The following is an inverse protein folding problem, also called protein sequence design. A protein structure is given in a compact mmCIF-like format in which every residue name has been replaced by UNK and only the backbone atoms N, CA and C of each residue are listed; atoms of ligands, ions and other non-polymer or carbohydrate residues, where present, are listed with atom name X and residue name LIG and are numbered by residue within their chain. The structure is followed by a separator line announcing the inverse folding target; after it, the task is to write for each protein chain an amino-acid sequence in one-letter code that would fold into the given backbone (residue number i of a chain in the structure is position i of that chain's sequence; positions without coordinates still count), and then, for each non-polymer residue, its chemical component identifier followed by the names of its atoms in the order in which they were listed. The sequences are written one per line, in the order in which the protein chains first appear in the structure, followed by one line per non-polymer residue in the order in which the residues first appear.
data_IF_870634837760
#
_entry.id   IF_870634837760
#
_cell.length_a   1.000
_cell.length_b   1.000
_cell.length_c   1.000
_cell.angle_alpha   90.00
_cell.angle_beta   90.00
_cell.angle_gamma   90.00
#
_symmetry.space_group_name_H-M   'P 1'
#
loop_
_entity.id
_entity.type
_entity.pdbx_description
1 polymer ?
#
# COMPACT_ATOMS: atom_id res chain seq x y z
N UNK A 1 -6.65 10.87 -5.66
CA UNK A 1 -6.87 9.47 -4.73
C UNK A 1 -8.02 10.18 -3.70
N UNK A 2 -9.21 8.56 -3.80
CA UNK A 2 -10.43 9.03 -3.12
C UNK A 2 -10.43 8.36 -1.46
N UNK A 3 -11.26 8.87 -0.90
CA UNK A 3 -11.67 8.54 0.54
C UNK A 3 -11.93 7.09 0.88
N UNK A 4 -12.80 6.97 -0.76
CA UNK A 4 -12.95 4.80 -0.78
C UNK A 4 -12.05 4.24 -0.85
N UNK A 5 -10.88 4.41 -1.55
CA UNK A 5 -9.59 3.86 -1.61
C UNK A 5 -8.87 3.60 -0.86
N UNK A 6 -8.63 4.65 -0.02
CA UNK A 6 -8.03 4.20 1.44
C UNK A 6 -8.69 3.64 2.07
N UNK A 7 -10.22 3.62 2.35
CA UNK A 7 -11.09 2.57 3.18
C UNK A 7 -10.68 1.45 2.98
N UNK A 8 -10.67 1.10 1.32
CA UNK A 8 -9.95 -0.20 0.82
C UNK A 8 -8.74 -0.67 1.07
N UNK A 9 -8.18 0.18 1.08
CA UNK A 9 -6.64 -0.47 1.56
C UNK A 9 -6.40 -1.17 3.59
N UNK A 10 -7.26 -0.14 3.87
CA UNK A 10 -7.20 -0.16 5.02
C UNK A 10 -7.81 -1.37 5.86
N UNK A 11 -9.18 -1.95 4.85
CA UNK A 11 -9.75 -3.20 5.68
C UNK A 11 -9.10 -4.22 5.08
N UNK A 12 -8.33 -3.89 3.60
CA UNK A 12 -7.75 -5.40 3.44
C UNK A 12 -6.51 -5.56 3.77
N UNK A 13 -5.33 -4.41 4.98
CA UNK A 13 -4.47 -4.63 5.79
C UNK A 13 -5.35 -5.11 7.20
N UNK A 14 -6.25 -4.70 7.25
CA UNK A 14 -7.26 -5.40 8.73
C UNK A 14 -7.33 -6.94 8.53
N UNK A 15 -7.79 -7.18 7.05
CA UNK A 15 -8.34 -8.85 6.67
C UNK A 15 -7.04 -9.26 6.83
N UNK A 16 -5.79 -8.76 6.05
CA UNK A 16 -4.73 -9.49 5.71
C UNK A 16 -3.68 -9.92 7.25
N UNK A 17 -3.85 -8.83 8.01
CA UNK A 17 -3.18 -9.18 9.29
C UNK A 17 -3.95 -10.33 9.86
N UNK A 18 -4.93 -10.62 10.15
CA UNK A 18 -5.87 -11.93 10.53
C UNK A 18 -5.65 -12.91 9.99
N UNK A 19 -5.72 -13.06 8.66
CA UNK A 19 -5.29 -14.04 7.99
C UNK A 19 -3.71 -14.42 8.03
N UNK A 20 -2.85 -13.83 8.39
CA UNK A 20 -1.58 -14.00 8.29
C UNK A 20 -1.53 -14.75 9.72
N UNK A 21 -1.92 -14.55 10.83
CA UNK A 21 -2.00 -15.20 12.04
C UNK A 21 -2.36 -17.25 11.49
N UNK A 22 -2.59 -17.71 10.09
CA UNK A 22 -2.55 -18.50 9.98
C UNK A 22 -2.36 -19.26 8.81
N UNK A 23 -1.55 -18.38 8.31
CA UNK A 23 -0.57 -18.99 6.95
C UNK A 23 0.72 -19.20 7.31
N UNK A 24 1.83 -20.39 6.93
CA UNK A 24 2.99 -20.70 7.14
C UNK A 24 3.26 -20.39 5.63
N UNK A 25 4.00 -19.01 5.57
CA UNK A 25 4.40 -18.62 4.13
C UNK A 25 6.03 -19.15 3.74
N UNK A 26 6.16 -19.10 2.68
CA UNK A 26 7.36 -18.86 1.01
C UNK A 26 8.02 -17.72 1.31
N UNK A 27 8.93 -18.17 1.24
CA UNK A 27 10.23 -16.56 1.49
C UNK A 27 10.43 -16.40 0.07
N UNK A 28 9.66 -15.92 -0.70
CA UNK A 28 9.93 -14.74 -1.54
C UNK A 28 9.16 -13.58 -2.61
N UNK A 29 9.09 -12.28 -1.72
CA UNK A 29 7.98 -11.20 -1.64
C UNK A 29 7.52 -11.15 -3.09
N UNK A 30 6.24 -10.08 -3.14
CA UNK A 30 5.66 -10.32 -4.79
C UNK A 30 5.48 -8.83 -4.64
N UNK A 31 5.12 -8.19 -6.12
CA UNK A 31 4.69 -7.12 -5.99
C UNK A 31 3.34 -6.50 -6.96
N UNK A 32 2.44 -6.10 -6.32
CA UNK A 32 1.20 -5.98 -7.20
C UNK A 32 0.99 -4.58 -7.61
N UNK A 33 0.70 -4.67 -9.10
CA UNK A 33 0.61 -2.91 -9.72
C UNK A 33 -1.43 -2.74 -10.15
N UNK A 34 -1.52 -2.08 -9.56
CA UNK A 34 -3.19 -1.69 -9.32
C UNK A 34 -3.62 -0.26 -10.11
N UNK A 35 -4.29 -0.67 -11.06
CA UNK A 35 -4.63 0.45 -11.87
C UNK A 35 -6.32 0.55 -11.49
N UNK A 36 -6.88 1.77 -11.96
CA UNK A 36 -8.59 2.48 -12.01
C UNK A 36 -8.67 1.44 -13.38
N UNK A 37 -10.39 1.01 -12.97
CA UNK A 37 -10.80 0.55 -14.60
C UNK A 37 -11.50 1.48 -15.24
N UNK A 38 -11.12 2.61 -15.17
CA UNK A 38 -11.82 3.86 -16.45
C UNK A 38 -10.15 4.07 -16.35
N UNK A 39 -9.13 3.92 -16.13
CA UNK A 39 -7.73 4.61 -17.02
C UNK A 39 -6.90 3.73 -16.36
N UNK A 40 -6.35 2.59 -17.53
CA UNK A 40 -5.11 1.92 -17.40
C UNK A 40 -4.04 2.35 -17.73
N UNK A 41 -3.49 2.56 -16.47
CA UNK A 41 -1.51 2.55 -16.67
C UNK A 41 -0.78 1.14 -16.62
N UNK A 42 -1.14 0.02 -15.92
CA UNK A 42 -1.07 -1.33 -16.09
C UNK A 42 -1.23 -2.45 -17.04
N UNK A 43 -0.90 -3.11 -17.48
CA UNK A 43 -1.12 -4.48 -18.43
C UNK A 43 -1.80 -4.80 -17.79
N UNK A 44 -3.16 -5.73 -18.53
CA UNK A 44 -3.88 -6.29 -17.84
C UNK A 44 -2.83 -7.40 -17.91
N UNK A 45 -3.39 -8.70 -17.20
CA UNK A 45 -2.57 -9.99 -17.48
C UNK A 45 -3.47 -10.88 -17.94
N UNK A 46 -2.54 -11.86 -18.97
CA UNK A 46 -2.99 -12.75 -19.81
C UNK A 46 -3.57 -13.56 -19.39
N UNK A 47 -4.46 -13.94 -19.89
CA UNK A 47 -5.70 -15.42 -19.86
C UNK A 47 -4.57 -16.35 -20.33
N UNK A 48 -3.50 -16.45 -20.98
CA UNK A 48 -2.82 -17.67 -21.41
C UNK A 48 -1.58 -17.95 -21.02
N UNK A 49 -1.18 -17.02 -20.13
CA UNK A 49 -0.11 -16.53 -18.98
C UNK A 49 -0.24 -17.34 -17.29
N UNK A 50 -0.76 -17.99 -17.50
CA UNK A 50 -1.37 -18.50 -16.39
C UNK A 50 -0.18 -19.61 -15.53
N UNK A 51 1.07 -19.58 -16.27
CA UNK A 51 2.54 -20.46 -16.10
C UNK A 51 3.19 -19.45 -15.64
N UNK A 52 3.05 -17.88 -16.24
CA UNK A 52 4.36 -17.11 -16.11
C UNK A 52 4.30 -16.27 -15.08
N UNK A 53 4.74 -16.36 -13.87
CA UNK A 53 4.87 -15.55 -13.03
C UNK A 53 6.09 -14.73 -13.68
N UNK A 54 6.20 -13.60 -13.98
CA UNK A 54 6.57 -12.36 -14.63
C UNK A 54 7.82 -12.07 -13.41
N UNK A 55 9.08 -12.27 -13.45
CA UNK A 55 9.93 -11.88 -12.11
C UNK A 55 10.51 -10.63 -12.44
N UNK A 56 10.25 -9.85 -11.41
CA UNK A 56 10.78 -8.27 -11.40
C UNK A 56 11.58 -7.57 -10.18
N UNK A 57 12.72 -7.02 -10.49
CA UNK A 57 13.72 -6.83 -9.53
C UNK A 57 13.01 -5.20 -8.94
N UNK A 58 13.42 -5.07 -7.48
CA UNK A 58 12.90 -3.87 -6.50
C UNK A 58 13.71 -2.50 -7.70
N UNK A 59 14.76 -3.03 -8.29
CA UNK A 59 15.16 -2.17 -9.09
C UNK A 59 14.34 -0.90 -10.60
N UNK A 60 13.85 -2.44 -11.13
CA UNK A 60 12.68 -2.25 -11.96
C UNK A 60 11.59 -1.76 -11.60
N UNK A 61 11.24 -2.38 -10.57
CA UNK A 61 9.83 -1.48 -9.79
C UNK A 61 9.91 0.19 -9.64
N UNK A 62 11.43 0.38 -9.21
CA UNK A 62 11.32 1.64 -9.20
C UNK A 62 11.48 2.60 -10.29
N UNK A 63 12.27 1.61 -11.41
CA UNK A 63 11.58 2.10 -12.79
C UNK A 63 10.70 2.48 -13.40
N UNK A 64 9.72 1.39 -13.12
CA UNK A 64 8.02 1.60 -13.27
C UNK A 64 7.73 2.68 -12.62
N UNK A 65 7.82 2.93 -11.20
CA UNK A 65 6.85 3.96 -10.45
C UNK A 65 7.65 5.79 -11.69
N UNK A 66 8.94 5.47 -11.61
CA UNK A 66 9.42 6.28 -12.09
C UNK A 66 8.70 7.06 -13.65
N UNK A 67 8.75 5.93 -14.01
CA UNK A 67 7.96 5.92 -15.75
C UNK A 67 6.29 6.47 -15.27
N UNK A 68 5.77 5.77 -14.58
CA UNK A 68 4.14 6.23 -14.20
C UNK A 68 4.00 7.71 -13.40
N UNK A 69 5.37 8.34 -12.90
CA UNK A 69 4.94 9.82 -12.69
C UNK A 69 6.00 10.74 -13.53
N UNK A 70 6.14 10.04 -14.78
CA UNK A 70 6.59 10.71 -15.72
C UNK A 70 7.46 11.01 -15.73
N UNK A 71 8.65 10.45 -15.10
CA UNK A 71 10.43 10.70 -14.73
C UNK A 71 11.03 9.86 -15.50
N UNK A 72 12.43 10.06 -15.77
CA UNK A 72 12.91 8.92 -16.46
C UNK A 72 13.82 8.17 -15.42
N UNK A 73 13.39 6.98 -15.94
CA UNK A 73 14.04 5.78 -14.93
C UNK A 73 15.21 6.01 -14.85
N UNK A 74 16.11 5.37 -13.41
CA UNK A 74 17.39 5.11 -12.94
C UNK A 74 18.37 4.96 -14.52
N UNK A 75 19.23 5.93 -14.37
CA UNK A 75 20.21 5.11 -16.02
C UNK A 75 21.23 3.62 -15.50
N UNK A 76 20.93 3.41 -14.48
CA UNK A 76 21.41 1.76 -14.20
C UNK A 76 20.36 0.82 -14.09
N UNK A 77 19.36 1.35 -14.89
CA UNK A 77 18.40 0.21 -15.60
C UNK A 77 19.18 -0.46 -16.91
N UNK A 78 19.02 -1.83 -17.06
CA UNK A 78 19.40 -2.49 -17.63
C UNK A 78 19.07 -2.47 -19.28
N UNK A 79 19.21 -2.85 -20.51
CA UNK A 79 18.28 -2.80 -21.45
C UNK A 79 16.83 -4.21 -21.43
N UNK A 80 17.77 -5.12 -20.44
CA UNK A 80 17.07 -6.43 -20.31
C UNK A 80 15.46 -5.54 -18.76
N UNK A 81 16.39 -5.37 -18.36
CA UNK A 81 15.29 -4.14 -17.61
C UNK A 81 14.07 -3.10 -18.04
N UNK A 82 14.33 -2.59 -19.25
CA UNK A 82 14.06 -2.12 -19.59
C UNK A 82 12.80 -2.60 -20.30
N UNK A 83 12.96 -3.93 -21.08
CA UNK A 83 12.27 -4.52 -21.24
C UNK A 83 11.29 -5.06 -20.95
N UNK A 84 11.33 -5.71 -19.73
CA UNK A 84 10.71 -5.70 -18.73
C UNK A 84 9.66 -4.71 -18.16
N UNK A 85 9.81 -3.71 -18.33
CA UNK A 85 9.10 -2.37 -18.04
C UNK A 85 7.77 -2.63 -18.98
N UNK A 86 8.05 -2.85 -20.55
CA UNK A 86 7.34 -3.33 -21.14
C UNK A 86 6.24 -4.32 -20.94
N UNK A 87 6.31 -4.90 -19.73
CA UNK A 87 5.91 -6.10 -19.33
C UNK A 87 4.29 -5.55 -18.59
N UNK A 88 4.85 -4.55 -17.90
CA UNK A 88 4.12 -3.96 -17.07
C UNK A 88 3.45 -3.15 -17.27
N UNK A 89 4.03 -2.02 -18.38
CA UNK A 89 3.20 -0.65 -18.27
C UNK A 89 2.44 -0.87 -19.24
N UNK A 90 1.57 0.05 -19.81
CA UNK A 90 0.77 0.11 -20.88
C UNK A 90 1.95 1.09 -21.69
N UNK A 91 2.07 1.35 -23.39
CA UNK A 91 3.18 2.40 -23.79
C UNK A 91 2.46 3.04 -24.42
N UNK A 92 1.94 4.33 -23.27
CA UNK A 92 1.57 5.91 -23.47
C UNK A 92 2.29 6.81 -23.15
N UNK A 93 3.22 7.51 -23.24
CA UNK A 93 4.19 8.32 -22.30
C UNK A 93 3.27 9.47 -22.27
N UNK A 94 2.25 9.56 -22.92
CA UNK A 94 1.45 11.15 -22.97
C UNK A 94 -0.12 10.98 -21.53
N UNK A 95 -0.29 10.06 -21.08
CA UNK A 95 -1.08 9.09 -20.13
C UNK A 95 -0.21 9.15 -18.88
N UNK A 96 -0.23 9.26 -18.07
CA UNK A 96 0.53 9.17 -17.02
C UNK A 96 -0.19 9.55 -15.69
N UNK A 97 -0.33 8.55 -14.71
CA UNK A 97 -1.11 9.39 -13.36
C UNK A 97 -0.59 10.67 -12.62
N UNK A 98 0.86 10.70 -12.85
CA UNK A 98 1.66 11.97 -12.46
C UNK A 98 1.44 11.66 -10.68
N UNK A 99 0.60 10.61 -9.87
CA UNK A 99 0.65 10.59 -8.65
C UNK A 99 0.68 9.14 -8.37
N UNK A 100 1.64 8.38 -7.53
CA UNK A 100 1.54 6.83 -7.07
C UNK A 100 1.31 6.82 -5.53
N UNK A 101 0.77 5.58 -5.48
CA UNK A 101 1.20 5.33 -3.86
C UNK A 101 1.28 3.92 -3.78
N UNK A 102 2.13 4.17 -2.80
CA UNK A 102 3.52 2.63 -3.04
C UNK A 102 3.40 2.85 -1.31
N UNK A 103 3.12 1.22 -0.93
CA UNK A 103 2.98 0.70 0.42
C UNK A 103 3.50 -0.64 0.35
N UNK A 104 5.14 -1.01 0.93
CA UNK A 104 5.50 -2.26 1.96
C UNK A 104 4.33 -2.48 2.70
N UNK A 105 4.26 -3.88 2.66
CA UNK A 105 3.29 -4.45 3.70
C UNK A 105 4.23 -5.68 3.98
N UNK A 106 5.04 -5.55 5.06
CA UNK A 106 5.78 -7.05 5.16
C UNK A 106 4.76 -7.47 6.61
N UNK A 107 4.59 -9.03 5.69
CA UNK A 107 3.49 -9.76 6.32
C UNK A 107 2.59 -10.72 5.32
N UNK A 108 2.84 -10.28 4.39
CA UNK A 108 1.06 -11.06 3.88
C UNK A 108 1.29 -11.64 2.30
N UNK A 109 2.36 -12.43 2.41
CA UNK A 109 2.58 -13.21 1.07
C UNK A 109 1.69 -14.17 0.95
N UNK A 110 0.87 -14.55 -0.10
CA UNK A 110 0.13 -15.80 -0.48
C UNK A 110 -1.28 -15.18 0.36
N UNK A 111 -1.72 -14.32 0.93
CA UNK A 111 -2.92 -13.85 1.73
C UNK A 111 -3.65 -13.30 0.41
N UNK A 112 -2.80 -11.92 -0.47
CA UNK A 112 -3.20 -10.80 -0.93
C UNK A 112 -3.25 -11.14 -2.35
N UNK A 113 -3.12 -12.13 -3.10
CA UNK A 113 -3.28 -12.98 -4.12
C UNK A 113 -4.55 -12.65 -4.67
N UNK A 114 -5.26 -13.53 -3.85
CA UNK A 114 -6.83 -14.06 -3.85
C UNK A 114 -7.95 -12.77 -3.82
N UNK A 115 -6.76 -11.56 -3.13
CA UNK A 115 -8.31 -10.56 -3.29
C UNK A 115 -7.36 -9.51 -4.23
N UNK A 116 -6.83 -9.39 -5.15
CA UNK A 116 -6.35 -8.62 -5.67
C UNK A 116 -6.26 -9.31 -7.76
N UNK A 117 -7.43 -10.27 -7.71
CA UNK A 117 -8.00 -10.95 -8.68
C UNK A 117 -7.73 -10.26 -10.24
N UNK A 118 -7.26 -8.99 -10.27
CA UNK A 118 -7.51 -8.19 -11.85
C UNK A 118 -5.76 -7.80 -11.57
N UNK A 119 -5.46 -7.49 -10.50
CA UNK A 119 -4.21 -7.04 -10.49
C UNK A 119 -2.77 -7.58 -11.17
N UNK A 120 -2.17 -6.94 -11.85
CA UNK A 120 -0.33 -7.24 -12.31
C UNK A 120 0.25 -8.21 -11.02
N UNK A 121 0.44 -9.53 -11.67
CA UNK A 121 1.56 -9.76 -9.79
C UNK A 121 2.70 -10.36 -10.38
N UNK A 122 4.02 -9.93 -10.20
CA UNK A 122 4.86 -10.12 -10.11
C UNK A 122 5.68 -10.74 -9.14
N UNK A 123 6.53 -11.38 -9.13
CA UNK A 123 7.66 -12.46 -8.48
C UNK A 123 8.76 -11.15 -8.54
N UNK A 124 9.35 -10.92 -7.09
CA UNK A 124 10.25 -9.95 -6.77
C UNK A 124 11.70 -11.00 -6.56
N UNK A 125 12.44 -10.49 -7.59
CA UNK A 125 13.79 -10.79 -7.54
C UNK A 125 15.27 -10.32 -7.18
N UNK A 126 16.13 -10.41 -6.48
CA UNK A 126 17.19 -9.65 -6.16
C UNK A 126 17.15 -9.44 -4.50
N UNK A 127 18.54 -8.77 -4.23
CA UNK A 127 19.08 -8.93 -2.76
C UNK A 127 17.62 -8.45 -1.97
N UNK A 128 16.96 -8.82 -1.04
CA UNK A 128 15.95 -8.44 -0.40
C UNK A 128 16.51 -6.31 0.23
N UNK A 129 17.62 -6.35 0.94
CA UNK A 129 18.25 -5.14 0.95
C UNK A 129 18.33 -3.86 -0.06
N UNK A 130 17.61 -4.42 -1.53
CA UNK A 130 18.11 -3.39 -2.46
C UNK A 130 16.84 -2.29 -2.09
N UNK A 131 16.82 -0.89 -1.75
CA UNK A 131 16.27 0.25 -1.95
C UNK A 131 15.59 0.37 -3.28
N UNK A 132 14.13 0.51 -3.02
CA UNK A 132 13.52 1.06 -4.58
C UNK A 132 14.22 2.63 -4.19
N UNK A 133 14.91 3.23 -5.72
CA UNK A 133 15.78 4.50 -6.02
C UNK A 133 14.45 4.99 -6.16
N UNK A 134 14.30 6.45 -5.31
CA UNK A 134 13.38 6.88 -5.85
C UNK A 134 13.50 8.25 -6.66
N UNK A 135 12.57 8.90 -7.15
CA UNK A 135 12.82 9.58 -8.29
C UNK A 135 13.23 10.93 -8.28
N UNK A 136 14.17 11.51 -8.54
CA UNK A 136 14.63 13.01 -8.14
C UNK A 136 13.82 14.09 -7.81
N UNK A 137 14.77 15.26 -7.55
CA UNK A 137 13.76 16.82 -7.08
C UNK A 137 12.54 17.08 -8.29
N UNK A 138 12.43 16.47 -9.30
CA UNK A 138 11.24 16.91 -9.48
C UNK A 138 9.47 16.02 -8.88
N UNK A 139 9.72 15.08 -8.35
CA UNK A 139 8.76 14.48 -7.54
C UNK A 139 8.71 14.94 -6.07
N UNK A 140 7.56 15.34 -5.47
CA UNK A 140 7.21 15.69 -4.14
C UNK A 140 7.14 14.20 -3.29
N UNK A 141 7.92 14.23 -2.50
CA UNK A 141 7.82 12.49 -1.82
C UNK A 141 7.03 12.73 -0.67
N UNK A 142 6.02 12.05 -0.18
CA UNK A 142 5.02 11.89 0.74
C UNK A 142 5.21 10.55 1.36
N UNK A 143 6.00 10.52 2.77
CA UNK A 143 5.83 9.21 3.88
C UNK A 143 4.55 8.99 4.60
N UNK A 144 4.56 7.44 4.65
CA UNK A 144 2.84 7.35 5.34
C UNK A 144 3.17 6.44 6.32
N UNK A 145 4.71 5.98 6.89
CA UNK A 145 4.87 5.26 7.71
C UNK A 145 5.39 6.35 9.34
N UNK A 146 5.43 7.48 8.98
CA UNK A 146 5.33 8.40 10.09
C UNK A 146 4.53 7.88 11.69
N UNK A 147 5.71 7.53 12.50
CA UNK A 147 4.78 7.76 13.78
C UNK A 147 3.69 8.26 14.39
N UNK A 148 2.77 7.58 14.84
CA UNK A 148 1.85 8.79 15.87
C UNK A 148 2.44 8.52 16.86
N UNK A 149 1.86 9.82 18.01
CA UNK A 149 1.95 9.56 19.29
C UNK A 149 0.59 8.77 19.68
N UNK A 150 0.86 8.60 20.86
CA UNK A 150 -0.43 7.52 21.42
C UNK A 150 -1.87 8.03 21.24
N UNK A 151 -2.12 7.63 20.45
CA UNK A 151 -3.68 7.96 19.89
C UNK A 151 -4.72 7.96 21.15
N UNK A 152 -5.82 8.79 21.22
CA UNK A 152 -6.67 9.12 22.37
C UNK A 152 -7.81 8.26 21.98
N UNK A 153 -8.84 8.27 23.05
CA UNK A 153 -9.91 7.26 22.61
C UNK A 153 -10.99 8.11 22.13
N UNK A 154 -10.70 9.07 21.33
CA UNK A 154 -11.74 9.76 20.37
C UNK A 154 -10.99 9.34 19.23
N UNK A 155 -9.41 9.37 18.93
CA UNK A 155 -8.97 9.33 17.36
C UNK A 155 -9.37 7.86 17.27
N UNK A 156 -9.22 6.79 18.07
CA UNK A 156 -10.05 5.66 18.04
C UNK A 156 -11.18 5.63 17.92
N UNK A 157 -12.09 5.91 18.38
CA UNK A 157 -13.30 6.22 17.82
C UNK A 157 -13.72 7.05 16.50
N UNK A 158 -13.30 7.81 15.77
CA UNK A 158 -13.21 8.41 14.79
C UNK A 158 -12.88 7.26 13.82
N UNK A 159 -11.35 7.13 14.06
CA UNK A 159 -11.40 5.76 13.38
C UNK A 159 -12.24 4.59 13.17
N UNK A 160 -12.77 4.49 14.08
CA UNK A 160 -13.83 2.86 13.91
C UNK A 160 -14.73 3.19 13.27
N UNK A 161 -15.17 4.60 13.43
CA UNK A 161 -16.55 4.97 12.82
C UNK A 161 -16.66 5.29 11.22
N UNK A 162 -15.23 5.71 11.49
CA UNK A 162 -15.00 5.55 9.68
C UNK A 162 -14.75 4.29 8.83
N UNK A 163 -13.91 3.61 9.91
CA UNK A 163 -14.25 2.32 9.22
C UNK A 163 -15.66 1.27 9.37
N UNK A 164 -16.56 1.81 9.45
CA UNK A 164 -18.03 1.46 10.08
C UNK A 164 -18.09 0.41 11.35
N UNK A 165 -17.18 0.41 12.16
CA UNK A 165 -16.83 0.20 13.48
C UNK A 165 -17.35 0.98 14.60
N UNK A 166 -16.58 0.28 15.92
CA UNK A 166 -16.92 0.91 16.65
C UNK A 166 -16.18 1.21 17.86
N UNK A 167 -15.67 1.78 19.22
CA UNK A 167 -14.69 2.00 20.13
C UNK A 167 -15.15 2.08 21.57
N UNK A 168 -15.19 0.98 22.19
CA UNK A 168 -15.82 0.89 23.52
C UNK A 168 -14.72 1.41 24.40
N UNK A 169 -15.19 2.35 25.27
CA UNK A 169 -14.03 2.71 25.79
C UNK A 169 -14.06 2.15 27.65
N UNK A 170 -12.97 1.58 27.74
CA UNK A 170 -13.10 1.17 29.48
C UNK A 170 -12.40 2.23 30.20
N UNK A 171 -13.64 2.38 31.66
CA UNK A 171 -12.86 3.66 32.12
C UNK A 171 -11.81 3.19 33.73
N UNK A 172 -11.44 1.93 33.21
CA UNK A 172 -10.35 0.86 34.22
C UNK A 172 -8.62 1.70 34.38
N UNK A 173 -8.65 1.79 33.02
CA UNK A 173 -7.27 2.37 32.37
C UNK A 173 -7.35 3.22 31.44
N UNK A 174 -6.35 4.11 31.03
CA UNK A 174 -5.87 4.59 29.60
C UNK A 174 -6.08 3.77 28.87
N UNK A 175 -6.08 3.55 27.23
CA UNK A 175 -6.49 2.98 26.32
C UNK A 175 -6.41 0.99 26.27
N UNK A 176 -7.54 1.16 27.28
CA UNK A 176 -7.79 -0.36 27.29
C UNK A 176 -9.14 -0.97 26.95
N UNK A 177 -10.06 0.25 25.64
CA UNK A 177 -10.81 0.04 25.16
C UNK A 177 -10.81 -1.36 24.43
N UNK A 178 -12.11 -1.92 24.14
CA UNK A 178 -12.76 -2.43 23.06
C UNK A 178 -12.65 -1.97 21.03
N UNK A 179 -11.80 -1.93 20.03
CA UNK A 179 -12.48 -1.64 19.04
C UNK A 179 -12.98 -3.05 18.52
N UNK A 180 -13.87 -2.78 17.78
CA UNK A 180 -14.71 -3.34 16.68
C UNK A 180 -15.13 -3.21 15.56
N UNK A 181 -14.13 -4.07 14.35
CA UNK A 181 -14.29 -3.74 13.01
C UNK A 181 -14.92 -4.70 12.23
N UNK A 182 -15.90 -4.28 11.15
CA UNK A 182 -16.67 -5.19 10.59
C UNK A 182 -15.96 -5.32 9.67
N UNK A 183 -15.89 -7.10 8.56
CA UNK A 183 -15.56 -7.73 7.93
C UNK A 183 -16.58 -7.61 6.84
N UNK A 184 -15.75 -8.03 5.42
CA UNK A 184 -16.79 -7.63 4.33
C UNK A 184 -17.58 -9.24 4.23
N UNK A 185 -17.41 -10.41 5.22
CA UNK A 185 -18.38 -11.61 5.21
C UNK A 185 -19.18 -11.22 6.10
N UNK A 186 -19.54 -9.98 6.92
CA UNK A 186 -20.61 -9.58 7.92
C UNK A 186 -20.06 -9.80 9.20
N UNK A 187 -19.33 -10.80 9.81
CA UNK A 187 -18.69 -10.45 10.96
C UNK A 187 -17.76 -9.43 11.05
N UNK A 188 -17.48 -9.82 12.67
CA UNK A 188 -16.33 -8.57 13.15
C UNK A 188 -15.07 -8.94 14.00
N UNK A 189 -14.41 -8.35 14.01
CA UNK A 189 -13.17 -8.27 14.87
C UNK A 189 -13.00 -7.56 15.87
N UNK A 190 -12.80 -7.78 16.62
CA UNK A 190 -12.43 -7.09 18.23
C UNK A 190 -11.08 -7.33 18.52
N UNK A 191 -10.08 -5.92 18.88
CA UNK A 191 -9.19 -5.63 19.13
C UNK A 191 -9.18 -5.17 20.61
N UNK A 192 -8.34 -6.11 21.36
CA UNK A 192 -8.67 -4.97 22.62
C UNK A 192 -7.28 -4.86 22.88
N UNK A 193 -7.44 -3.45 23.45
CA UNK A 193 -6.11 -2.10 23.42
C UNK A 193 -5.52 -2.88 24.93
N UNK A 194 -5.65 -2.95 25.69
CA UNK A 194 -5.36 -4.06 26.49
C UNK A 194 -3.85 -4.52 26.35
N UNK A 195 -4.09 -5.34 25.20
CA UNK A 195 -3.20 -6.19 24.86
C UNK A 195 -2.44 -5.78 24.24
N UNK A 196 -0.68 -5.32 24.19
CA UNK A 196 0.37 -4.98 23.69
C UNK A 196 0.04 -4.79 22.05
N UNK A 197 0.17 -6.18 21.64
CA UNK A 197 -0.03 -6.74 20.14
C UNK A 197 -1.46 -5.83 19.64
N UNK A 198 -2.33 -6.28 19.66
CA UNK A 198 -3.40 -5.51 19.38
C UNK A 198 -3.07 -4.28 19.36
N UNK A 199 -2.62 -3.07 20.54
CA UNK A 199 -2.11 -2.10 20.63
C UNK A 199 -1.41 -1.42 19.63
N UNK A 200 -0.36 -2.14 19.48
CA UNK A 200 0.57 -1.77 18.72
C UNK A 200 -0.04 -1.83 17.06
N UNK A 201 -0.38 -2.88 16.85
CA UNK A 201 -1.18 -3.00 15.33
C UNK A 201 -2.23 -1.83 15.31
N UNK A 202 -3.01 -1.71 16.24
CA UNK A 202 -3.74 -0.70 16.03
C UNK A 202 -3.09 0.56 15.69
N UNK A 203 -2.45 1.06 16.82
CA UNK A 203 -1.67 2.49 16.51
C UNK A 203 -0.70 2.56 14.93
N UNK A 204 -0.26 1.12 14.28
CA UNK A 204 0.32 1.43 13.26
C UNK A 204 -0.79 1.79 11.81
N UNK A 205 -2.27 1.06 12.18
CA UNK A 205 -3.38 1.58 11.26
C UNK A 205 -3.52 2.65 11.26
N UNK A 206 -3.96 3.72 12.50
CA UNK A 206 -3.83 5.05 12.49
C UNK A 206 -3.05 5.76 12.13
N UNK A 207 -1.69 5.62 12.27
CA UNK A 207 -0.75 6.16 11.83
C UNK A 207 -0.76 6.01 10.57
N UNK A 208 -0.93 5.31 9.51
CA UNK A 208 -1.13 5.13 8.25
C UNK A 208 -2.35 5.82 7.86
N UNK A 209 -4.04 5.72 8.58
CA UNK A 209 -5.01 6.29 8.18
C UNK A 209 -4.46 7.79 8.23
N UNK A 210 -4.27 8.42 9.00
CA UNK A 210 -3.69 9.59 9.29
C UNK A 210 -3.23 10.27 8.11
N UNK A 211 -1.69 9.59 8.23
CA UNK A 211 -0.54 10.22 6.97
C UNK A 211 -1.37 9.72 5.68
N UNK A 212 -2.50 8.79 5.18
CA UNK A 212 -3.20 8.96 4.40
C UNK A 212 -3.48 10.01 4.00
N UNK A 213 -4.75 10.33 4.96
CA UNK A 213 -5.44 11.57 4.90
C UNK A 213 -4.86 12.49 4.83
N UNK A 214 -3.40 12.90 5.30
CA UNK A 214 -2.70 13.91 5.52
C UNK A 214 -2.73 14.25 3.87
N UNK A 215 -1.79 12.70 3.29
CA UNK A 215 -1.41 12.86 1.75
C UNK A 215 -2.45 13.14 0.58
N UNK A 216 -3.80 12.72 0.66
CA UNK A 216 -5.08 13.38 0.26
C UNK A 216 -5.25 15.35 0.56
N UNK A 217 -5.07 15.09 1.22
CA UNK A 217 -5.32 16.74 1.70
C UNK A 217 -4.02 17.41 1.06
N UNK A 218 -2.84 17.04 1.27
CA UNK A 218 -1.41 17.68 0.09
C UNK A 218 -2.04 17.43 -1.17
N UNK A 219 -2.15 16.44 -1.41
CA UNK A 219 -2.29 16.42 -2.93
C UNK A 219 -3.52 17.70 -3.75
N UNK A 220 -4.85 17.67 -2.72
CA UNK A 220 -5.21 18.37 -3.08
C UNK A 220 -5.05 19.91 -3.34
N UNK A 221 -3.70 20.16 -2.17
CA UNK A 221 -3.22 21.59 -2.29
C UNK A 221 -2.04 21.69 -3.69
N UNK A 222 -1.73 20.21 -3.77
CA UNK A 222 -0.67 20.41 -4.62
C UNK A 222 -1.52 20.78 -6.57
N UNK A 223 -2.68 20.26 -6.47
CA UNK A 223 -3.59 20.07 -7.73
C UNK A 223 -3.95 21.67 -8.17
N UNK A 224 -3.81 22.46 -6.61
CA UNK A 224 -3.98 23.77 -7.17
C UNK A 224 -3.03 24.71 -7.60
N UNK A 225 -1.66 24.12 -7.32
CA UNK A 225 -0.67 24.98 -7.66
C UNK A 225 -0.26 25.13 -9.33
N UNK A 226 0.50 26.09 -9.86
CA UNK A 226 0.41 26.73 -11.47
C UNK A 226 1.51 25.17 -11.92
N UNK A 227 2.21 24.71 -11.11
CA UNK A 227 3.48 23.86 -10.75
C UNK A 227 2.90 22.49 -10.58
N UNK A 228 2.18 21.85 -10.91
CA UNK A 228 2.20 20.52 -10.17
C UNK A 228 2.95 19.33 -10.51
N UNK A 229 3.87 19.23 -9.30
CA UNK A 229 4.89 18.18 -9.26
C UNK A 229 4.34 16.46 -9.42
N UNK A 230 5.13 16.18 -9.97
CA UNK A 230 4.62 14.39 -9.61
C UNK A 230 4.67 13.91 -8.10
N UNK A 231 3.59 13.42 -7.44
CA UNK A 231 3.59 12.98 -6.60
C UNK A 231 4.05 11.88 -6.10
N UNK A 232 4.67 10.95 -5.27
CA UNK A 232 4.99 9.44 -4.62
C UNK A 232 4.72 9.79 -2.74
N UNK A 233 3.59 9.20 -2.67
CA UNK A 233 2.76 8.82 -1.74
C UNK A 233 3.61 7.14 -1.21
N UNK A 234 4.19 7.00 -0.17
CA UNK A 234 5.12 6.02 -0.42
C UNK A 234 5.29 5.83 1.54
N UNK A 235 5.26 4.40 1.51
CA UNK A 235 5.33 4.20 3.07
C UNK A 235 5.60 2.88 3.59
N UNK A 236 5.52 1.74 4.66
CA UNK A 236 5.85 0.90 5.25
C UNK A 236 5.41 0.52 6.44
N UNK A 237 3.89 -0.34 5.83
CA UNK A 237 3.12 -0.98 6.90
C UNK A 237 3.50 -2.25 7.90
N UNK A 238 4.85 -2.55 8.61
CA UNK A 238 5.12 -2.99 9.70
C UNK A 238 4.72 -3.81 10.57
N UNK A 239 3.47 -3.31 10.62
CA UNK A 239 2.21 -3.77 11.51
C UNK A 239 2.01 -5.07 11.70
N UNK A 240 2.48 -5.83 10.19
CA UNK A 240 2.32 -7.36 10.27
C UNK A 240 3.73 -7.87 10.67
N UNK A 241 4.41 -7.76 11.36
CA UNK A 241 6.20 -8.18 11.25
C UNK A 241 6.19 -9.39 11.20
N UNK A 242 5.41 -10.29 10.21
CA UNK A 242 6.06 -12.14 9.87
C UNK A 242 6.80 -11.91 8.93
N UNK A 243 6.42 -11.20 7.80
CA UNK A 243 6.71 -11.46 6.29
C UNK A 243 7.42 -10.01 5.40
N UNK A 244 7.47 -9.96 4.04
CA UNK A 244 7.88 -8.97 3.53
C UNK A 244 7.18 -8.69 2.13
N UNK A 245 6.27 -7.77 1.93
CA UNK A 245 5.73 -7.63 0.61
C UNK A 245 5.69 -6.07 0.02
N UNK A 246 5.66 -5.68 -1.40
CA UNK A 246 5.26 -4.39 -1.99
C UNK A 246 3.99 -4.02 -2.49
N UNK A 247 3.31 -3.11 -2.31
CA UNK A 247 2.53 -2.56 -2.98
C UNK A 247 2.64 -1.44 -3.95
N UNK A 248 2.08 -1.39 -5.47
CA UNK A 248 2.09 0.08 -5.76
C UNK A 248 0.67 0.00 -6.49
N UNK A 249 0.01 0.99 -5.88
CA UNK A 249 -1.46 1.60 -6.58
C UNK A 249 -1.02 3.16 -7.27
N UNK A 250 -1.88 2.65 -8.65
CA UNK A 250 -1.49 3.74 -9.14
C UNK A 250 -2.95 4.51 -9.45
N UNK A 251 -2.87 6.00 -9.61
CA UNK A 251 -3.89 7.27 -9.28
C UNK A 251 -4.31 7.57 -10.52
#
# INVERSE_FOLDING_TARGET
MDFRTIRCVLHLLTISSLLCSLSRAESSGSVFFVDDQCRRYIRSPSQDDVAQSHSISLLEVGAAVSVLLGVVPPATLSAAGSAKLNEVLVPDPFNRPRAVFMMEVPGAEGLLGDMFSGALRNKIVGPEKAQIQLPGEEVSVIYLDEGLADPTAKEIGDFASWLGGSYAIDSSAVMNGELTLPLPSGASVNFHMSKKADREFIKSLLALFHNSRSAIEMHEALSKNNHRPAELMMGCFAGIKVLVLYFVLLC
#
